data_IF_089091938182
#
_entry.id   IF_089091938182
#
_cell.length_a   1.000
_cell.length_b   1.000
_cell.length_c   1.000
_cell.angle_alpha   90.00
_cell.angle_beta   90.00
_cell.angle_gamma   90.00
#
_symmetry.space_group_name_H-M   'P 1'
#
loop_
_entity.id
_entity.type
_entity.pdbx_description
1 polymer ?
#
# COMPACT_ATOMS: atom_id res chain seq x y z
N UNK A 1 20.80 -9.99 -8.50
CA UNK A 1 19.92 -9.24 -7.70
C UNK A 1 18.29 -9.56 -8.35
N UNK A 2 18.25 -9.59 -9.33
CA UNK A 2 16.77 -10.29 -8.89
C UNK A 2 16.43 -11.44 -9.01
N UNK A 3 17.27 -12.71 -8.96
CA UNK A 3 16.93 -14.09 -8.05
C UNK A 3 16.98 -13.96 -6.78
N UNK A 4 17.83 -13.15 -6.09
CA UNK A 4 18.39 -12.70 -4.67
C UNK A 4 17.03 -12.49 -4.09
N UNK A 5 16.20 -11.49 -4.21
CA UNK A 5 15.25 -10.93 -4.10
C UNK A 5 14.05 -11.88 -4.23
N UNK A 6 13.58 -12.96 -5.10
CA UNK A 6 12.76 -13.82 -5.53
C UNK A 6 12.51 -14.97 -4.73
N UNK A 7 14.26 -15.04 -4.18
CA UNK A 7 14.51 -16.55 -3.36
C UNK A 7 13.78 -16.90 -2.12
N UNK A 8 13.12 -17.78 -2.04
CA UNK A 8 12.38 -17.98 -0.86
C UNK A 8 13.00 -18.15 0.52
N UNK A 9 14.48 -18.49 -0.39
CA UNK A 9 15.27 -19.91 1.20
C UNK A 9 16.56 -18.14 1.75
N UNK A 10 16.38 -16.72 1.41
CA UNK A 10 17.23 -16.65 2.53
C UNK A 10 16.54 -15.07 3.02
N UNK A 11 16.96 -15.33 4.38
CA UNK A 11 15.76 -14.44 5.22
C UNK A 11 15.96 -13.26 5.42
N UNK A 12 14.31 -12.73 5.22
CA UNK A 12 14.20 -11.32 5.20
C UNK A 12 15.04 -9.98 5.96
N UNK A 13 16.08 -10.46 6.65
CA UNK A 13 17.40 -9.50 6.99
C UNK A 13 18.36 -9.96 6.02
N UNK A 14 18.71 -10.74 5.68
CA UNK A 14 19.82 -10.83 5.01
C UNK A 14 19.43 -10.36 3.53
N UNK A 15 18.49 -10.63 2.79
CA UNK A 15 18.02 -10.03 1.90
C UNK A 15 17.83 -8.59 2.41
N UNK A 16 17.60 -7.82 3.07
CA UNK A 16 17.90 -6.34 3.44
C UNK A 16 19.26 -5.80 3.15
N UNK A 17 20.36 -6.76 3.77
CA UNK A 17 21.82 -6.99 3.89
C UNK A 17 21.91 -6.49 2.60
N UNK A 18 22.06 -7.27 1.85
CA UNK A 18 22.16 -7.68 0.20
C UNK A 18 21.83 -6.47 -0.85
N UNK A 19 20.51 -5.76 -0.62
CA UNK A 19 19.65 -4.62 -0.87
C UNK A 19 20.74 -4.14 -1.15
N UNK A 20 21.03 -3.45 0.22
CA UNK A 20 21.46 -2.00 0.83
C UNK A 20 23.50 -2.19 0.32
N UNK A 21 23.49 -3.79 0.26
CA UNK A 21 25.37 -4.06 -0.50
C UNK A 21 25.24 -3.54 -1.93
N UNK A 22 23.91 -3.95 -2.67
CA UNK A 22 23.77 -3.39 -4.39
C UNK A 22 23.67 -2.32 -4.35
N UNK A 23 22.84 -1.30 -3.51
CA UNK A 23 23.01 -0.02 -3.96
C UNK A 23 23.91 0.60 -3.17
N UNK A 24 25.01 0.10 -2.89
CA UNK A 24 25.98 0.83 -2.92
C UNK A 24 26.96 0.93 -4.82
N UNK A 25 26.31 -0.07 -5.42
CA UNK A 25 26.76 -0.15 -6.85
C UNK A 25 26.01 1.18 -7.76
N UNK A 26 24.67 0.33 -7.53
CA UNK A 26 23.35 1.23 -8.55
C UNK A 26 23.19 2.52 -7.90
N UNK A 27 23.71 3.01 -6.75
CA UNK A 27 23.35 4.49 -6.26
C UNK A 27 21.79 4.96 -6.10
N UNK A 28 21.27 3.85 -5.57
CA UNK A 28 19.12 3.76 -5.00
C UNK A 28 18.80 4.77 -4.26
N UNK A 29 19.66 4.92 -3.29
CA UNK A 29 19.51 5.51 -2.35
C UNK A 29 18.21 4.76 -1.57
N UNK A 30 18.36 3.49 -1.87
CA UNK A 30 17.08 2.71 -0.72
C UNK A 30 17.18 2.95 0.60
N UNK A 31 18.19 3.51 1.35
CA UNK A 31 18.50 3.38 2.92
C UNK A 31 17.25 5.23 2.89
N UNK A 32 17.21 6.14 2.02
CA UNK A 32 16.59 7.02 2.06
C UNK A 32 14.87 6.81 1.69
N UNK A 33 14.38 5.96 1.82
CA UNK A 33 12.90 5.94 1.52
C UNK A 33 12.48 6.08 2.39
N UNK A 34 11.56 6.82 2.47
CA UNK A 34 10.85 6.50 3.67
C UNK A 34 9.83 5.58 4.05
N UNK A 35 10.45 5.05 4.94
CA UNK A 35 9.86 3.40 5.74
C UNK A 35 8.53 2.87 5.79
N UNK A 36 8.01 4.37 5.72
CA UNK A 36 6.28 4.21 5.46
C UNK A 36 5.83 5.43 4.97
N UNK A 37 5.13 5.08 3.86
CA UNK A 37 4.01 5.59 3.20
C UNK A 37 2.78 5.38 4.12
N UNK A 38 2.80 5.80 5.35
CA UNK A 38 1.55 6.48 6.01
C UNK A 38 0.15 6.74 5.45
N UNK A 39 -0.41 5.63 5.09
CA UNK A 39 -1.72 6.42 4.52
C UNK A 39 -2.41 6.91 5.87
N UNK A 40 -3.08 8.34 5.72
CA UNK A 40 -3.68 9.29 6.71
C UNK A 40 -4.77 8.46 7.30
N UNK A 41 -4.97 8.19 9.31
CA UNK A 41 -5.67 7.64 9.54
C UNK A 41 -7.24 7.82 9.06
N UNK A 42 -7.11 8.86 8.37
CA UNK A 42 -8.72 9.37 8.04
C UNK A 42 -8.90 8.76 7.09
N UNK A 43 -7.83 8.33 6.26
CA UNK A 43 -8.49 7.45 4.69
C UNK A 43 -9.07 6.14 5.11
N UNK A 44 -8.11 5.44 6.22
CA UNK A 44 -8.44 4.28 6.47
C UNK A 44 -9.46 4.52 7.19
N UNK A 45 -10.09 4.76 8.25
CA UNK A 45 -11.43 5.62 8.87
C UNK A 45 -12.27 5.02 7.34
N UNK A 46 -12.40 6.39 6.62
CA UNK A 46 -13.52 5.85 5.44
C UNK A 46 -13.33 4.36 4.89
N UNK A 47 -12.10 4.06 4.63
CA UNK A 47 -12.26 2.96 3.83
C UNK A 47 -12.88 1.81 4.79
N UNK A 48 -12.51 1.57 5.70
CA UNK A 48 -13.60 0.85 7.14
C UNK A 48 -14.90 1.26 7.14
N UNK A 49 -15.08 2.49 7.36
CA UNK A 49 -16.98 3.08 6.68
C UNK A 49 -18.04 3.05 5.45
N UNK A 50 -16.78 2.85 4.49
CA UNK A 50 -16.84 2.41 2.91
C UNK A 50 -17.40 0.70 3.36
N UNK A 51 -16.57 -0.05 4.08
CA UNK A 51 -16.66 -1.46 3.70
C UNK A 51 -17.98 -2.00 4.65
N UNK A 52 -18.65 -1.10 5.69
CA UNK A 52 -19.48 -1.72 6.53
C UNK A 52 -20.61 -0.93 5.59
N UNK A 53 -20.80 -0.31 4.71
CA UNK A 53 -21.43 0.17 4.43
C UNK A 53 -22.16 -0.85 3.00
N UNK A 54 -20.65 -1.24 2.66
CA UNK A 54 -21.31 -2.55 1.51
C UNK A 54 -21.91 -3.82 2.09
N UNK A 55 -21.59 -4.29 3.29
CA UNK A 55 -21.79 -5.47 4.59
C UNK A 55 -23.04 -4.88 4.40
N UNK A 56 -23.76 -3.70 4.95
CA UNK A 56 -25.09 -3.05 4.89
C UNK A 56 -25.45 -3.46 3.50
N UNK A 57 -25.26 -3.78 2.46
CA UNK A 57 -25.94 -3.30 0.78
C UNK A 57 -25.79 -2.06 0.77
N UNK A 58 -25.60 -0.84 1.62
CA UNK A 58 -26.07 -0.03 1.28
C UNK A 58 -24.85 0.87 0.27
N UNK A 59 -24.98 0.79 -0.98
CA UNK A 59 -23.97 1.18 -2.10
C UNK A 59 -23.67 2.72 -2.70
N UNK A 60 -24.70 3.53 -2.23
CA UNK A 60 -24.92 4.65 -2.36
C UNK A 60 -24.07 5.25 -1.32
N UNK A 61 -23.96 5.20 -0.04
CA UNK A 61 -23.15 5.25 0.93
C UNK A 61 -21.39 4.95 0.70
N UNK A 62 -21.35 3.86 0.44
CA UNK A 62 -19.93 3.47 -0.24
C UNK A 62 -19.62 4.29 -1.37
N UNK A 63 -20.28 4.32 -2.43
CA UNK A 63 -20.02 5.10 -3.62
C UNK A 63 -19.65 6.55 -3.31
N UNK A 64 -20.33 7.72 -2.10
CA UNK A 64 -20.04 8.61 -1.74
C UNK A 64 -18.71 8.39 -0.66
N UNK A 65 -18.25 7.59 0.05
CA UNK A 65 -16.95 7.55 0.56
C UNK A 65 -15.87 7.30 -0.22
N UNK A 66 -15.85 6.62 -1.41
CA UNK A 66 -15.38 6.37 -2.87
C UNK A 66 -14.54 7.82 -3.51
N UNK A 67 -15.68 8.15 -3.73
CA UNK A 67 -15.76 9.73 -4.31
C UNK A 67 -14.64 10.36 -2.94
N UNK A 68 -15.11 10.82 -1.47
CA UNK A 68 -14.67 11.31 -0.88
C UNK A 68 -12.94 11.18 -0.82
N UNK A 69 -12.52 9.82 -0.67
CA UNK A 69 -11.12 9.40 -0.68
C UNK A 69 -10.41 9.67 -2.19
N UNK A 70 -11.13 9.53 -3.67
CA UNK A 70 -10.66 9.93 -4.57
C UNK A 70 -10.13 11.43 -4.51
N UNK A 71 -11.19 12.13 -4.18
CA UNK A 71 -10.78 13.67 -3.99
C UNK A 71 -9.74 14.30 -2.49
N UNK A 72 -9.56 13.15 -2.03
CA UNK A 72 -8.79 13.19 -1.17
C UNK A 72 -6.88 12.75 -1.60
N UNK A 73 -6.76 12.42 -3.04
CA UNK A 73 -5.75 11.97 -3.71
C UNK A 73 -5.55 10.61 -3.47
N UNK A 74 -6.58 9.30 -3.31
CA UNK A 74 -6.12 7.54 -3.10
C UNK A 74 -7.34 7.19 -3.44
N UNK A 75 -7.08 6.35 -3.73
CA UNK A 75 -7.50 5.40 -4.74
C UNK A 75 -7.67 3.85 -4.43
N UNK A 76 -9.02 3.44 -3.97
CA UNK A 76 -9.25 2.21 -3.28
C UNK A 76 -9.30 1.08 -4.69
N UNK A 77 -8.99 0.36 -4.49
CA UNK A 77 -9.09 -1.17 -5.14
C UNK A 77 -9.64 -2.43 -4.59
N UNK A 78 -10.99 -2.79 -4.85
CA UNK A 78 -11.38 -3.75 -4.68
C UNK A 78 -11.02 -5.09 -5.20
N UNK A 79 -10.22 -6.03 -4.00
CA UNK A 79 -9.70 -7.10 -4.50
C UNK A 79 -10.96 -8.26 -3.53
N UNK A 80 -10.50 -9.87 -4.12
CA UNK A 80 -11.64 -10.41 -3.88
C UNK A 80 -12.31 -11.14 -2.40
N UNK A 81 -11.32 -10.15 -1.34
CA UNK A 81 -11.38 -10.87 0.27
C UNK A 81 -10.89 -9.59 0.61
N UNK A 82 -10.05 -8.16 0.10
CA UNK A 82 -9.37 -7.23 0.65
C UNK A 82 -9.74 -6.23 -0.21
N UNK A 83 -9.49 -4.88 0.41
CA UNK A 83 -9.39 -3.81 0.11
C UNK A 83 -8.11 -3.24 -0.13
N UNK A 84 -7.62 -2.63 -1.36
CA UNK A 84 -6.27 -1.85 -1.06
C UNK A 84 -6.41 -0.62 -1.48
N UNK A 85 -5.70 0.89 -0.41
CA UNK A 85 -5.66 1.79 -0.84
C UNK A 85 -4.34 2.09 -1.53
N UNK A 86 -4.27 3.10 -2.73
CA UNK A 86 -3.21 3.56 -3.46
C UNK A 86 -3.30 5.01 -3.16
N UNK A 87 -2.17 5.46 -3.45
CA UNK A 87 -2.37 7.16 -3.40
C UNK A 87 -2.17 7.21 -5.45
N UNK A 88 -2.97 8.28 -5.35
CA UNK A 88 -2.83 8.33 -7.07
C UNK A 88 -2.88 9.69 -7.17
N UNK A 89 -1.09 9.08 -8.10
CA UNK A 89 -0.19 10.36 -8.15
C UNK A 89 -0.64 10.73 -9.24
#
# INVERSE_FOLDING_TARGET
MWNTVKNKNISPLEKYGLLLEFDQVFGLSLDLLPTQHRIPNEIRLLAEQRQEAKDKKDYVTADNIRKQIENKGYLIEDQERLYHIKQKN
#
